data_IF_128008396674
#
_entry.id   IF_128008396674
#
_cell.length_a   1.000
_cell.length_b   1.000
_cell.length_c   1.000
_cell.angle_alpha   90.00
_cell.angle_beta   90.00
_cell.angle_gamma   90.00
#
_symmetry.space_group_name_H-M   'P 1'
#
loop_
_entity.id
_entity.type
_entity.pdbx_description
1 polymer ?
#
# COMPACT_ATOMS: atom_id res chain seq x y z
N UNK A 1 -40.67 4.90 34.64
CA UNK A 1 -40.19 5.44 33.23
C UNK A 1 -38.22 5.51 33.42
N UNK A 2 -37.82 4.40 33.25
CA UNK A 2 -36.58 3.88 33.74
C UNK A 2 -35.78 3.83 32.66
N UNK A 3 -35.73 4.25 31.53
CA UNK A 3 -35.10 4.42 30.23
C UNK A 3 -34.52 5.51 29.63
N UNK A 4 -33.50 6.41 30.33
CA UNK A 4 -32.76 7.49 30.50
C UNK A 4 -31.41 7.64 30.40
N UNK A 5 -30.64 6.52 31.06
CA UNK A 5 -29.25 6.41 31.33
C UNK A 5 -28.44 5.85 30.80
N UNK A 6 -28.90 5.08 29.74
CA UNK A 6 -28.15 3.91 29.29
C UNK A 6 -27.96 4.18 26.90
N UNK A 7 -28.43 5.41 26.83
CA UNK A 7 -27.48 5.58 25.40
C UNK A 7 -26.31 6.78 25.01
N UNK A 8 -25.65 6.89 25.71
CA UNK A 8 -24.12 6.85 25.55
C UNK A 8 -23.05 6.27 26.47
N UNK A 9 -23.20 4.99 25.88
CA UNK A 9 -21.65 4.05 26.22
C UNK A 9 -22.26 3.15 25.29
N UNK A 10 -22.00 4.28 23.88
CA UNK A 10 -21.72 3.16 22.37
C UNK A 10 -20.39 3.82 21.59
N UNK A 11 -19.93 3.72 21.36
CA UNK A 11 -19.02 4.35 20.13
C UNK A 11 -18.22 5.37 20.55
N UNK A 12 -17.14 5.65 21.48
CA UNK A 12 -15.97 6.07 21.51
C UNK A 12 -14.40 5.15 22.13
N UNK A 13 -14.96 3.59 21.34
CA UNK A 13 -13.54 3.42 20.91
C UNK A 13 -12.49 4.10 20.10
N UNK A 14 -12.45 4.92 21.00
CA UNK A 14 -11.37 5.80 19.89
C UNK A 14 -10.57 4.34 19.84
N UNK A 15 -10.57 4.29 18.38
CA UNK A 15 -9.31 3.12 18.22
C UNK A 15 -7.79 3.09 18.25
N UNK A 16 -7.31 3.19 19.56
CA UNK A 16 -6.11 3.01 19.11
C UNK A 16 -5.55 2.02 18.01
N UNK A 17 -5.43 2.49 16.86
CA UNK A 17 -5.20 2.91 15.90
C UNK A 17 -3.54 2.23 16.36
N UNK A 18 -3.43 1.08 16.60
CA UNK A 18 -1.75 0.56 16.44
C UNK A 18 -1.99 0.62 14.93
N UNK A 19 -0.98 1.44 14.39
CA UNK A 19 -0.55 1.41 13.43
C UNK A 19 0.61 0.35 12.84
N UNK A 20 0.12 -0.46 12.04
CA UNK A 20 0.61 -1.84 11.89
C UNK A 20 1.92 -1.77 12.64
N UNK A 21 2.47 -2.56 12.61
CA UNK A 21 4.71 -2.16 12.79
C UNK A 21 4.68 -2.52 11.25
N UNK A 22 4.31 -1.19 10.17
CA UNK A 22 4.97 -0.84 8.92
C UNK A 22 6.46 -0.46 8.89
N UNK A 23 6.77 0.34 10.27
CA UNK A 23 8.29 0.59 10.12
C UNK A 23 9.41 -0.34 9.53
N UNK A 24 10.02 -0.39 8.69
CA UNK A 24 11.24 -1.01 8.50
C UNK A 24 11.43 -1.14 6.57
N UNK A 25 12.78 -2.04 6.72
CA UNK A 25 12.78 -2.66 5.43
C UNK A 25 11.73 -3.91 4.69
N UNK A 26 11.51 -3.84 3.85
CA UNK A 26 10.43 -4.30 3.32
C UNK A 26 11.17 -4.96 2.05
N UNK A 27 11.36 -6.23 1.20
CA UNK A 27 11.89 -6.39 0.02
C UNK A 27 10.73 -8.13 -0.56
N UNK A 28 10.83 -7.60 -1.60
CA UNK A 28 9.90 -8.47 -2.17
C UNK A 28 10.02 -8.72 -4.07
N UNK A 29 9.58 -9.80 -4.37
CA UNK A 29 9.22 -9.73 -5.93
C UNK A 29 7.85 -9.55 -6.62
N UNK A 30 7.48 -8.46 -7.41
CA UNK A 30 7.10 -7.97 -8.37
C UNK A 30 7.01 -8.50 -9.72
N UNK A 31 6.03 -9.23 -10.29
CA UNK A 31 5.95 -9.01 -11.37
C UNK A 31 6.39 -7.52 -12.59
N UNK A 32 7.74 -7.80 -13.26
CA UNK A 32 8.29 -6.96 -13.96
C UNK A 32 7.10 -6.77 -15.40
N UNK A 33 7.05 -5.81 -16.11
CA UNK A 33 6.67 -5.20 -17.05
C UNK A 33 6.74 -6.20 -18.30
N UNK A 34 7.91 -6.72 -17.68
CA UNK A 34 8.49 -7.52 -19.52
C UNK A 34 8.36 -9.43 -18.73
N UNK A 35 7.84 -9.79 -17.55
CA UNK A 35 7.31 -10.84 -16.80
C UNK A 35 8.67 -11.58 -16.27
N UNK A 36 9.20 -11.36 -16.38
CA UNK A 36 10.60 -10.86 -15.10
C UNK A 36 10.24 -10.36 -13.89
N UNK A 37 9.87 -11.56 -12.93
CA UNK A 37 10.42 -10.62 -11.66
C UNK A 37 11.30 -9.84 -11.03
N UNK A 38 11.41 -8.97 -10.39
CA UNK A 38 12.24 -8.04 -10.22
C UNK A 38 12.09 -7.50 -8.76
N UNK A 39 13.12 -7.68 -8.21
CA UNK A 39 13.24 -7.44 -7.09
C UNK A 39 13.15 -6.22 -6.13
N UNK A 40 11.87 -5.86 -5.19
CA UNK A 40 11.87 -4.61 -5.29
C UNK A 40 11.71 -4.17 -3.62
N UNK A 41 12.72 -3.22 -3.10
CA UNK A 41 13.19 -3.07 -1.59
C UNK A 41 12.31 -1.60 -1.15
N UNK A 42 11.56 -1.70 -0.02
CA UNK A 42 10.71 -0.46 0.20
C UNK A 42 11.26 0.06 1.84
N UNK A 43 11.74 1.25 2.06
CA UNK A 43 11.87 0.97 3.63
C UNK A 43 10.43 2.06 3.55
N UNK A 44 10.05 1.76 4.86
CA UNK A 44 8.77 2.20 4.69
C UNK A 44 8.76 3.02 6.71
N UNK A 45 8.37 4.09 6.66
CA UNK A 45 7.89 4.44 7.99
C UNK A 45 6.99 5.20 8.30
N UNK A 46 6.22 4.98 9.31
CA UNK A 46 4.76 5.38 9.49
C UNK A 46 5.45 6.37 10.78
N UNK A 47 4.64 7.67 10.03
CA UNK A 47 4.21 8.75 10.99
C UNK A 47 2.98 9.13 11.42
N UNK A 48 2.54 8.59 12.04
CA UNK A 48 0.86 8.64 13.18
C UNK A 48 0.16 8.18 11.49
N UNK A 49 -0.73 8.35 10.98
CA UNK A 49 -1.57 8.17 9.75
C UNK A 49 -0.93 8.53 8.22
N UNK A 50 0.30 8.71 8.62
CA UNK A 50 1.11 9.15 7.11
C UNK A 50 2.19 8.22 7.54
N UNK A 51 2.26 7.58 5.72
CA UNK A 51 3.07 6.75 5.31
C UNK A 51 4.43 7.26 4.65
N UNK A 52 5.54 7.22 5.09
CA UNK A 52 6.44 8.18 4.27
C UNK A 52 7.92 7.07 3.81
N UNK A 53 8.80 7.20 3.15
CA UNK A 53 9.66 5.94 2.86
C UNK A 53 10.41 6.42 1.56
N UNK A 54 10.90 5.56 0.51
CA UNK A 54 11.50 5.68 -0.55
C UNK A 54 11.50 4.11 -0.92
N UNK A 55 11.44 3.76 -2.11
CA UNK A 55 12.13 2.67 -3.14
C UNK A 55 13.25 2.52 -3.52
N UNK A 56 14.05 1.64 -4.69
CA UNK A 56 14.58 2.19 -5.58
C UNK A 56 14.11 2.20 -6.54
N UNK A 57 13.77 2.75 -7.58
CA UNK A 57 13.21 2.93 -8.89
C UNK A 57 14.38 1.69 -10.23
N UNK A 58 13.74 1.71 -11.37
CA UNK A 58 14.21 0.87 -11.94
C UNK A 58 15.59 1.61 -12.51
N UNK A 59 15.50 2.66 -12.50
CA UNK A 59 16.81 3.46 -13.23
C UNK A 59 18.27 3.31 -11.51
N UNK A 60 17.78 2.84 -10.58
CA UNK A 60 18.41 3.03 -9.54
C UNK A 60 18.08 3.98 -8.54
N UNK A 61 17.80 4.90 -8.92
CA UNK A 61 17.52 6.00 -8.12
C UNK A 61 16.13 6.01 -7.22
N UNK A 62 16.41 6.71 -5.78
CA UNK A 62 15.53 6.45 -4.72
C UNK A 62 14.51 7.47 -5.19
N UNK A 63 13.21 6.75 -5.47
CA UNK A 63 11.72 7.07 -5.65
C UNK A 63 11.33 7.22 -4.07
N UNK A 64 10.90 8.17 -3.91
CA UNK A 64 10.18 8.80 -2.14
C UNK A 64 8.46 8.24 -2.61
N UNK A 65 8.13 8.15 -1.19
CA UNK A 65 7.05 7.44 -1.37
C UNK A 65 6.06 8.85 -0.87
N UNK A 66 4.91 8.89 -2.05
CA UNK A 66 4.19 10.18 -2.13
C UNK A 66 3.06 10.60 -1.71
N UNK A 67 1.84 11.03 -0.93
CA UNK A 67 0.29 10.80 -0.91
C UNK A 67 0.23 9.53 0.52
N UNK A 68 1.19 9.09 1.18
CA UNK A 68 1.32 7.84 1.94
C UNK A 68 0.46 8.05 3.27
N UNK A 69 -0.71 6.85 3.23
CA UNK A 69 -1.39 7.04 4.03
C UNK A 69 -1.66 6.02 4.42
N UNK A 70 -1.82 5.52 6.17
CA UNK A 70 -2.13 4.34 6.73
C UNK A 70 -3.35 4.82 7.78
N UNK A 71 -4.28 3.60 7.35
CA UNK A 71 -5.56 3.06 8.14
C UNK A 71 -5.65 2.07 8.92
N UNK A 72 -5.22 1.27 10.00
CA UNK A 72 -4.41 0.54 10.58
C UNK A 72 -3.74 -0.68 10.29
N UNK A 73 -4.05 -1.56 9.95
CA UNK A 73 -3.57 -2.24 9.07
C UNK A 73 -3.18 -2.22 7.62
N UNK A 74 -4.23 -1.13 6.64
CA UNK A 74 -3.92 -0.80 5.51
C UNK A 74 -2.97 -0.07 5.34
N UNK A 75 -3.02 0.27 3.89
CA UNK A 75 -1.82 1.78 3.47
C UNK A 75 -2.06 2.09 2.09
N UNK A 76 -2.38 3.25 1.93
CA UNK A 76 -1.69 3.58 0.61
C UNK A 76 -0.66 4.76 -0.14
N UNK A 77 -0.02 4.63 -1.05
CA UNK A 77 0.61 5.21 -1.05
C UNK A 77 0.99 5.78 -2.80
N UNK A 78 1.62 6.36 -3.39
CA UNK A 78 1.92 6.91 -4.72
C UNK A 78 3.30 6.93 -4.60
N UNK A 79 3.84 6.30 -6.15
CA UNK A 79 4.99 6.45 -6.80
C UNK A 79 5.26 7.13 -8.28
N UNK A 80 5.84 8.17 -8.33
CA UNK A 80 6.15 8.82 -9.48
C UNK A 80 7.30 8.31 -9.97
N UNK A 81 7.38 7.11 -11.14
CA UNK A 81 7.80 6.76 -12.13
C UNK A 81 9.07 7.65 -12.94
N UNK A 82 8.49 8.73 -13.49
CA UNK A 82 8.74 10.30 -13.94
C UNK A 82 8.19 9.83 -15.63
N UNK A 83 6.81 8.68 -15.32
CA UNK A 83 5.66 8.57 -16.57
C UNK A 83 4.80 9.93 -16.85
N UNK A 84 5.18 10.62 -15.77
CA UNK A 84 4.07 11.98 -15.45
C UNK A 84 2.95 11.83 -14.81
N UNK A 85 2.77 10.39 -14.67
CA UNK A 85 1.60 9.81 -13.51
C UNK A 85 1.76 9.35 -12.85
N UNK A 86 1.54 9.80 -11.01
CA UNK A 86 2.00 8.68 -10.18
C UNK A 86 1.04 7.90 -10.35
N UNK A 87 1.89 6.21 -9.90
CA UNK A 87 1.23 5.25 -9.98
C UNK A 87 0.62 5.04 -8.17
N UNK A 88 -0.79 4.91 -7.66
CA UNK A 88 -1.16 4.39 -6.79
C UNK A 88 -0.96 2.77 -6.42
N UNK A 89 -0.63 2.59 -4.93
CA UNK A 89 -0.31 1.36 -4.65
C UNK A 89 -1.17 1.39 -3.38
N UNK A 90 -1.82 0.13 -3.41
CA UNK A 90 -2.88 -0.33 -1.80
C UNK A 90 -2.18 -1.40 -1.07
N UNK A 91 -1.96 -1.24 -0.06
CA UNK A 91 -1.30 -2.47 0.61
C UNK A 91 -1.64 -3.14 1.83
N UNK A 92 -1.68 -4.17 2.19
CA UNK A 92 -2.12 -4.51 3.92
C UNK A 92 -0.59 -5.10 4.50
N UNK A 93 -0.58 -4.76 6.02
CA UNK A 93 0.42 -5.11 6.57
C UNK A 93 -0.27 -6.71 7.30
N UNK A 94 0.31 -7.69 7.03
CA UNK A 94 0.06 -9.17 7.73
C UNK A 94 1.13 -9.54 8.87
N UNK A 95 1.43 -8.97 10.16
CA UNK A 95 2.50 -9.37 10.52
C UNK A 95 4.18 -8.87 9.57
N UNK A 96 4.96 -10.11 9.62
CA UNK A 96 6.02 -9.49 8.85
C UNK A 96 5.88 -9.88 7.28
N UNK A 97 4.50 -10.01 6.71
CA UNK A 97 4.54 -10.42 5.04
C UNK A 97 3.41 -8.64 4.96
N UNK A 98 3.69 -7.69 4.06
CA UNK A 98 3.02 -7.08 3.01
C UNK A 98 2.37 -7.77 2.17
N UNK A 99 1.34 -7.83 1.82
CA UNK A 99 0.18 -7.79 0.54
C UNK A 99 0.16 -6.31 0.27
N UNK A 100 0.69 -6.10 -1.59
CA UNK A 100 0.99 -4.96 -2.30
C UNK A 100 0.15 -5.11 -3.51
N UNK A 101 -0.92 -4.49 -3.93
CA UNK A 101 -1.49 -4.27 -5.39
C UNK A 101 -1.12 -2.91 -5.62
N UNK A 102 -0.71 -3.16 -7.24
CA UNK A 102 -1.13 -1.36 -7.98
C UNK A 102 -2.56 -1.08 -8.52
N UNK A 103 -3.10 -0.07 -8.12
CA UNK A 103 -4.00 0.49 -8.67
C UNK A 103 -4.18 1.09 -9.97
N UNK A 104 -4.72 -0.09 -11.10
CA UNK A 104 -4.50 0.51 -12.61
C UNK A 104 -5.53 1.52 -12.57
N UNK A 105 -5.56 2.58 -13.25
CA UNK A 105 -6.72 3.45 -13.73
C UNK A 105 -7.88 2.61 -14.44
N UNK A 106 -9.05 2.80 -14.27
CA UNK A 106 -10.11 2.17 -14.51
C UNK A 106 -9.39 2.17 -16.15
N UNK A 107 -9.65 0.86 -17.03
CA UNK A 107 -9.13 1.27 -18.52
C UNK A 107 -10.75 2.24 -18.81
N UNK A 108 -10.79 2.80 -19.60
CA UNK A 108 -11.61 3.83 -20.43
C UNK A 108 -13.13 3.09 -20.58
N UNK A 109 -14.20 3.48 -20.33
CA UNK A 109 -15.74 2.52 -20.33
C UNK A 109 -15.47 2.35 -21.91
N UNK A 110 -15.48 0.90 -22.83
CA UNK A 110 -15.52 0.78 -24.02
C UNK A 110 -14.25 0.55 -24.80
N UNK A 111 -12.88 0.41 -23.85
CA UNK A 111 -11.88 -0.38 -24.85
C UNK A 111 -11.93 -2.08 -24.00
N UNK A 112 -12.33 -2.09 -25.27
CA UNK A 112 -11.67 -3.92 -25.64
C UNK A 112 -11.29 -4.45 -24.45
N UNK A 113 -11.22 -5.15 -23.74
CA UNK A 113 -10.65 -5.93 -22.65
C UNK A 113 -9.42 -6.77 -23.19
N UNK A 114 -8.18 -5.89 -23.36
CA UNK A 114 -7.32 -6.42 -24.20
C UNK A 114 -6.76 -7.69 -23.35
N UNK A 115 -6.54 -8.90 -24.10
CA UNK A 115 -6.16 -10.31 -24.07
C UNK A 115 -5.42 -10.59 -23.23
N UNK A 116 -5.82 -10.56 -21.67
CA UNK A 116 -4.92 -11.12 -20.83
C UNK A 116 -4.11 -10.23 -19.96
N UNK A 117 -4.78 -8.98 -19.69
CA UNK A 117 -4.03 -8.14 -18.19
C UNK A 117 -5.07 -8.71 -17.21
N UNK A 118 -4.72 -10.03 -16.75
CA UNK A 118 -5.20 -10.64 -15.46
C UNK A 118 -4.45 -9.94 -14.54
N UNK A 119 -5.91 -9.90 -13.33
CA UNK A 119 -5.41 -9.23 -12.47
C UNK A 119 -3.93 -9.51 -12.01
N UNK A 120 -2.81 -8.59 -12.05
CA UNK A 120 -1.87 -8.68 -11.64
C UNK A 120 -1.55 -9.27 -9.80
N UNK A 121 -0.92 -10.21 -10.24
CA UNK A 121 -1.20 -10.90 -8.76
C UNK A 121 -0.55 -10.03 -7.52
N UNK A 122 -1.23 -9.85 -6.45
CA UNK A 122 -0.26 -9.57 -5.39
C UNK A 122 1.43 -9.33 -5.15
N UNK A 123 1.83 -7.63 -5.45
CA UNK A 123 3.62 -7.97 -4.74
C UNK A 123 3.52 -8.40 -3.00
N UNK A 124 4.17 -9.19 -2.65
CA UNK A 124 4.29 -10.08 -1.36
C UNK A 124 5.63 -9.36 -1.53
N UNK A 125 5.69 -8.51 -0.22
CA UNK A 125 6.79 -8.24 0.39
C UNK A 125 6.98 -8.77 1.62
N UNK A 126 8.58 -8.99 2.32
CA UNK A 126 8.61 -9.40 3.57
C UNK A 126 9.13 -8.47 3.83
N UNK A 127 9.47 -8.95 5.51
CA UNK A 127 10.02 -7.56 6.43
C UNK A 127 11.58 -8.19 6.66
N UNK A 128 12.52 -7.02 6.34
CA UNK A 128 14.35 -7.86 6.06
C UNK A 128 14.67 -7.49 8.05
N UNK A 129 14.85 -8.75 7.81
CA UNK A 129 15.46 -8.09 9.27
C UNK A 129 16.91 -7.70 9.83
#
# INVERSE_FOLDING_TARGET
>A
MRALIFSVLFMLVAGMAYAADIDGNWQGEAPGMGGEPMKINYTFKADGKNLTGNTKGMDGNDLAIQDGKIDGNKFSFALDFGMGMPLVFKGEVKGDTIEMKMEMPAAPEGAPAGPGMGEMPPTILKKVK
#
